data_IF_902401421869
#
_entry.id   IF_902401421869
#
_cell.length_a   1.000
_cell.length_b   1.000
_cell.length_c   1.000
_cell.angle_alpha   90.00
_cell.angle_beta   90.00
_cell.angle_gamma   90.00
#
_symmetry.space_group_name_H-M   'P 1'
#
loop_
_entity.id
_entity.type
_entity.pdbx_description
1 polymer ?
#
# COMPACT_ATOMS: atom_id res chain seq x y z
N UNK A 1 -2.38 15.60 -8.53
CA UNK A 1 -1.11 16.33 -8.21
C UNK A 1 -0.34 14.73 -8.30
N UNK A 2 -0.77 14.01 -7.17
CA UNK A 2 -0.14 12.27 -7.59
C UNK A 2 -1.17 11.57 -7.84
N UNK A 3 -0.99 10.55 -8.31
CA UNK A 3 -1.95 9.14 -8.40
C UNK A 3 -1.84 8.05 -7.13
N UNK A 4 -2.30 7.17 -6.64
CA UNK A 4 -2.16 6.24 -5.68
C UNK A 4 -1.01 5.46 -5.59
N UNK A 5 -0.52 4.91 -7.02
CA UNK A 5 0.43 4.11 -7.22
C UNK A 5 1.81 4.76 -6.82
N UNK A 6 1.95 5.62 -7.37
CA UNK A 6 2.87 7.22 -6.83
C UNK A 6 3.06 7.12 -5.63
N UNK A 7 2.00 7.06 -4.69
CA UNK A 7 2.35 7.21 -3.25
C UNK A 7 2.73 6.16 -2.77
N UNK A 8 1.97 4.45 -2.81
CA UNK A 8 2.70 3.49 -2.43
C UNK A 8 3.90 3.52 -3.01
N UNK A 9 4.53 3.88 -4.13
CA UNK A 9 6.14 3.42 -4.35
C UNK A 9 6.58 4.90 -3.70
N UNK A 10 6.40 5.77 -3.05
CA UNK A 10 7.12 6.73 -2.42
C UNK A 10 7.14 6.41 -0.95
N UNK A 11 6.14 5.65 -0.38
CA UNK A 11 6.30 4.27 0.65
C UNK A 11 7.11 3.60 0.79
N UNK A 12 7.82 2.79 -0.70
CA UNK A 12 8.53 1.66 -0.71
C UNK A 12 9.51 2.18 -0.90
N UNK A 13 9.78 3.14 -1.08
CA UNK A 13 11.16 3.49 -1.61
C UNK A 13 11.88 4.89 -0.34
N UNK A 14 11.17 4.60 0.77
CA UNK A 14 11.46 4.78 2.17
C UNK A 14 13.04 4.46 2.70
N UNK A 15 14.07 5.28 3.46
CA UNK A 15 15.18 4.23 3.99
C UNK A 15 14.57 3.23 4.48
N UNK A 16 15.22 2.16 4.47
CA UNK A 16 14.59 0.71 5.29
C UNK A 16 14.36 0.83 6.55
N UNK A 17 15.88 1.80 7.46
CA UNK A 17 16.02 1.57 9.00
C UNK A 17 14.69 2.60 9.20
N UNK A 18 14.43 3.84 8.27
CA UNK A 18 12.94 4.25 8.75
C UNK A 18 12.04 4.32 8.38
N UNK A 19 11.43 3.29 7.62
CA UNK A 19 10.15 2.93 6.68
C UNK A 19 9.69 1.52 8.46
N UNK A 20 10.71 0.53 9.14
CA UNK A 20 10.95 0.02 9.81
C UNK A 20 10.35 0.60 11.17
N UNK A 21 11.09 2.11 11.50
CA UNK A 21 11.14 2.56 12.73
C UNK A 21 9.56 3.52 12.61
N UNK A 22 9.15 4.48 11.43
CA UNK A 22 8.20 4.89 11.25
C UNK A 22 6.61 4.29 11.29
N UNK A 23 6.08 4.89 12.25
CA UNK A 23 4.81 4.86 12.75
C UNK A 23 3.86 5.15 10.88
N UNK A 24 2.47 4.66 11.27
CA UNK A 24 1.57 3.92 9.79
C UNK A 24 1.45 5.78 9.14
N UNK A 25 1.17 6.42 10.06
CA UNK A 25 1.09 7.98 9.85
C UNK A 25 2.33 8.54 9.17
N UNK A 26 3.30 8.29 9.92
CA UNK A 26 4.49 8.68 9.57
C UNK A 26 5.05 8.44 8.18
N UNK A 27 4.89 7.12 7.87
CA UNK A 27 4.87 6.55 6.19
C UNK A 27 4.07 7.36 5.33
N UNK A 28 3.00 7.51 5.95
CA UNK A 28 2.10 8.89 4.97
C UNK A 28 2.23 10.47 4.67
N UNK A 29 3.15 10.53 6.37
CA UNK A 29 3.54 12.24 5.87
C UNK A 29 4.68 11.95 4.98
N UNK A 30 5.56 10.95 4.90
CA UNK A 30 6.93 11.12 4.24
C UNK A 30 6.34 10.18 2.61
N UNK A 31 5.42 9.98 2.77
CA UNK A 31 4.98 10.11 1.21
C UNK A 31 4.82 10.82 0.42
N UNK A 32 3.39 11.71 1.17
CA UNK A 32 3.28 12.78 0.62
C UNK A 32 4.13 13.78 0.51
N UNK A 33 4.63 14.34 1.74
CA UNK A 33 6.08 15.07 1.73
C UNK A 33 7.13 14.98 0.11
N UNK A 34 7.35 13.90 0.03
CA UNK A 34 8.62 12.98 -0.94
C UNK A 34 7.40 13.70 -2.53
N UNK A 35 6.71 13.24 -2.47
CA UNK A 35 6.28 13.68 -3.98
C UNK A 35 5.37 15.22 -4.18
N UNK A 36 5.33 15.92 -3.29
CA UNK A 36 4.77 17.31 -2.91
C UNK A 36 6.61 17.62 -3.52
N UNK A 37 7.29 17.00 -3.29
CA UNK A 37 8.73 17.68 -3.18
C UNK A 37 9.39 17.43 -4.85
N UNK A 38 8.89 16.30 -5.27
CA UNK A 38 9.26 15.65 -6.68
C UNK A 38 8.71 16.62 -7.51
N UNK A 39 7.15 17.18 -7.29
CA UNK A 39 5.99 17.84 -8.49
C UNK A 39 6.80 19.40 -8.08
N UNK A 40 7.81 19.70 -7.45
CA UNK A 40 8.20 21.36 -7.11
C UNK A 40 6.76 22.11 -6.37
N UNK A 41 5.97 21.33 -5.78
CA UNK A 41 4.91 22.11 -5.15
C UNK A 41 5.90 22.58 -4.06
N UNK A 42 6.63 22.22 -2.93
CA UNK A 42 7.00 22.66 -2.28
C UNK A 42 8.48 22.19 -2.13
N UNK A 43 9.47 22.43 -1.37
CA UNK A 43 11.18 22.53 -1.38
C UNK A 43 11.27 21.85 0.10
N UNK A 44 12.91 20.66 -0.23
CA UNK A 44 12.76 20.03 1.21
C UNK A 44 13.44 21.18 2.28
N UNK A 45 14.15 22.03 1.44
CA UNK A 45 14.26 23.07 2.68
C UNK A 45 13.34 24.08 2.91
N UNK A 46 12.24 24.18 2.41
CA UNK A 46 11.19 25.07 3.33
C UNK A 46 11.18 24.07 4.32
N UNK A 47 10.64 22.70 3.71
CA UNK A 47 10.19 21.86 5.29
C UNK A 47 10.71 22.03 6.06
N UNK A 48 12.27 21.77 6.05
CA UNK A 48 13.00 21.76 7.22
C UNK A 48 13.40 23.08 7.80
N UNK A 49 13.29 24.42 7.25
CA UNK A 49 13.03 25.11 7.42
C UNK A 49 11.39 25.54 8.70
N UNK A 50 10.50 25.27 8.02
CA UNK A 50 9.70 25.18 8.96
C UNK A 50 9.23 24.68 9.99
N UNK A 51 10.17 23.32 10.30
CA UNK A 51 10.03 22.22 10.89
C UNK A 51 10.59 22.09 11.87
N UNK A 52 11.91 23.19 12.17
CA UNK A 52 13.13 23.59 12.64
C UNK A 52 14.37 22.16 13.00
N UNK A 53 14.24 21.02 11.91
CA UNK A 53 15.23 20.51 11.64
C UNK A 53 14.89 19.33 10.23
N UNK A 54 15.87 18.15 10.55
CA UNK A 54 15.41 17.18 9.05
C UNK A 54 14.34 16.75 9.08
N UNK A 55 13.85 16.94 7.52
CA UNK A 55 12.71 16.35 7.06
C UNK A 55 12.66 15.26 6.33
N UNK A 56 12.86 13.92 6.91
CA UNK A 56 12.97 12.40 6.09
C UNK A 56 12.13 12.49 4.74
N UNK A 57 12.64 11.98 3.69
CA UNK A 57 12.01 12.13 2.63
C UNK A 57 12.45 10.73 1.56
N UNK A 58 11.39 10.38 0.84
CA UNK A 58 11.82 9.05 0.33
C UNK A 58 13.05 9.11 -0.99
N UNK A 59 13.51 7.92 -1.46
CA UNK A 59 14.88 7.83 -2.04
C UNK A 59 14.42 8.23 -3.31
N UNK A 60 14.96 9.09 -4.75
CA UNK A 60 14.34 9.25 -5.57
C UNK A 60 14.00 7.66 -6.56
N UNK A 61 12.78 7.84 -7.46
CA UNK A 61 12.49 6.90 -7.89
C UNK A 61 13.62 5.54 -8.95
N UNK A 62 13.93 4.56 -8.92
CA UNK A 62 14.84 4.12 -9.98
C UNK A 62 14.19 4.40 -11.24
N UNK A 63 15.11 4.68 -12.59
CA UNK A 63 14.64 4.67 -14.19
C UNK A 63 13.78 3.06 -14.23
N UNK A 64 12.79 3.03 -14.64
CA UNK A 64 12.21 1.87 -15.19
C UNK A 64 11.93 1.76 -16.49
N UNK A 65 12.32 0.69 -17.17
CA UNK A 65 12.12 0.49 -19.10
C UNK A 65 10.80 -0.49 -18.78
N UNK A 66 9.85 -0.94 -19.78
CA UNK A 66 8.39 -1.08 -19.12
C UNK A 66 7.94 -2.20 -20.59
N UNK A 67 7.82 -3.25 -20.27
CA UNK A 67 7.33 -4.06 -21.49
C UNK A 67 5.92 -3.22 -22.08
N UNK A 68 6.06 -3.66 -23.20
CA UNK A 68 4.55 -3.45 -23.94
C UNK A 68 3.16 -4.28 -23.54
N UNK A 69 1.92 -3.60 -23.49
CA UNK A 69 1.47 -4.29 -22.82
C UNK A 69 0.44 -5.26 -23.89
N UNK A 70 0.37 -6.45 -22.93
CA UNK A 70 -0.08 -8.07 -23.70
C UNK A 70 -1.30 -7.83 -23.55
N UNK A 71 -1.98 -8.58 -24.64
CA UNK A 71 -3.33 -9.28 -24.43
C UNK A 71 -3.49 -9.95 -23.83
N UNK A 72 -4.73 -10.07 -23.10
CA UNK A 72 -5.34 -10.84 -21.77
C UNK A 72 -5.09 -12.42 -22.32
N UNK A 73 -4.94 -13.84 -21.65
CA UNK A 73 -4.97 -14.83 -22.45
C UNK A 73 -5.05 -15.89 -21.49
N UNK A 74 -5.77 -15.49 -20.36
CA UNK A 74 -6.03 -16.58 -19.40
C UNK A 74 -7.68 -16.70 -19.08
N UNK A 75 -7.86 -17.90 -18.75
CA UNK A 75 -9.31 -18.05 -18.55
C UNK A 75 -9.20 -18.85 -16.83
N UNK A 76 -10.67 -18.74 -16.21
CA UNK A 76 -10.38 -19.43 -14.79
C UNK A 76 -10.34 -20.87 -15.38
N UNK A 77 -9.64 -22.02 -14.37
CA UNK A 77 -9.15 -23.12 -14.52
C UNK A 77 -7.89 -23.19 -15.41
N UNK A 78 -7.17 -22.38 -15.74
CA UNK A 78 -6.14 -22.03 -16.55
C UNK A 78 -4.50 -22.15 -15.39
N UNK A 79 -3.80 -23.07 -15.83
CA UNK A 79 -2.61 -23.10 -14.83
C UNK A 79 -1.67 -21.87 -15.71
N UNK A 80 -0.93 -21.13 -14.32
CA UNK A 80 -0.81 -19.82 -15.05
C UNK A 80 0.94 -20.26 -14.17
N UNK A 81 1.95 -19.74 -14.61
CA UNK A 81 3.29 -19.37 -14.07
C UNK A 81 3.56 -17.87 -13.74
N UNK A 82 4.04 -17.32 -12.38
CA UNK A 82 3.94 -16.00 -12.52
C UNK A 82 5.70 -15.41 -12.89
N UNK A 83 5.63 -14.65 -13.65
CA UNK A 83 7.12 -14.10 -14.35
C UNK A 83 8.15 -14.13 -13.35
N UNK A 84 9.44 -14.71 -13.31
CA UNK A 84 10.55 -14.58 -12.34
C UNK A 84 10.84 -13.18 -12.41
N UNK A 85 10.59 -12.04 -12.09
CA UNK A 85 11.05 -10.35 -12.23
C UNK A 85 11.47 -10.05 -11.45
N UNK A 86 12.75 -9.41 -11.35
CA UNK A 86 12.92 -7.91 -10.04
C UNK A 86 13.32 -6.58 -10.52
N UNK A 87 11.75 -6.06 -11.16
CA UNK A 87 12.09 -4.78 -11.36
C UNK A 87 12.84 -3.83 -10.15
N UNK A 88 13.63 -2.83 -10.23
CA UNK A 88 13.92 -1.57 -9.53
C UNK A 88 12.66 -0.84 -9.01
N UNK A 89 11.35 -0.45 -9.65
CA UNK A 89 10.64 0.18 -9.33
C UNK A 89 9.45 -0.49 -8.48
N UNK A 90 8.58 0.34 -8.66
CA UNK A 90 7.10 -0.24 -7.94
C UNK A 90 6.63 -1.13 -9.01
N UNK A 91 6.20 -2.37 -7.95
CA UNK A 91 5.29 -4.05 -8.89
C UNK A 91 4.63 -4.43 -7.47
N UNK A 92 3.18 -4.77 -8.18
CA UNK A 92 2.50 -5.33 -7.74
C UNK A 92 2.30 -6.82 -7.19
N UNK A 93 3.65 -7.21 -8.17
CA UNK A 93 3.81 -9.07 -7.80
C UNK A 93 4.62 -9.14 -6.76
N UNK A 94 4.36 -9.68 -5.85
CA UNK A 94 5.23 -9.45 -4.32
C UNK A 94 6.16 -11.14 -4.57
N UNK A 95 7.32 -10.70 -3.67
CA UNK A 95 8.58 -11.70 -4.13
C UNK A 95 8.27 -12.81 -4.02
N UNK A 96 7.10 -13.68 -2.81
CA UNK A 96 7.13 -15.12 -2.52
C UNK A 96 6.62 -15.95 -3.59
N UNK A 97 5.24 -15.09 -5.05
CA UNK A 97 4.78 -15.72 -5.86
C UNK A 97 6.03 -15.90 -7.27
N UNK A 98 6.51 -15.08 -7.46
CA UNK A 98 7.44 -14.91 -8.36
C UNK A 98 8.04 -16.50 -8.70
N UNK A 99 8.18 -16.70 -10.01
CA UNK A 99 8.55 -18.20 -10.83
C UNK A 99 7.54 -19.06 -9.82
N UNK A 100 6.33 -18.75 -9.22
CA UNK A 100 5.41 -20.07 -8.68
C UNK A 100 4.26 -20.33 -9.56
N UNK A 101 4.28 -21.04 -9.75
CA UNK A 101 2.59 -22.14 -10.44
C UNK A 101 1.49 -21.63 -9.75
N UNK A 102 0.29 -21.35 -10.42
CA UNK A 102 -0.82 -21.53 -9.80
C UNK A 102 -1.84 -21.74 -10.75
N UNK A 103 -3.23 -21.78 -10.54
CA UNK A 103 -4.45 -22.06 -10.77
C UNK A 103 -5.14 -20.60 -11.06
N UNK A 104 -5.85 -20.12 -12.18
CA UNK A 104 -7.12 -18.94 -12.18
C UNK A 104 -7.71 -19.23 -11.41
N UNK A 105 -8.54 -18.70 -10.45
CA UNK A 105 -9.88 -18.56 -10.09
C UNK A 105 -10.97 -18.05 -10.40
N UNK A 106 -10.31 -16.44 -10.67
CA UNK A 106 -10.96 -15.39 -10.85
C UNK A 106 -10.28 -14.71 -12.07
N UNK A 107 -11.40 -14.03 -12.91
CA UNK A 107 -10.90 -12.95 -13.43
C UNK A 107 -11.26 -11.80 -13.28
N UNK A 108 -10.46 -10.21 -12.80
CA UNK A 108 -11.30 -9.53 -12.45
C UNK A 108 -10.98 -8.34 -13.39
N UNK A 109 -11.91 -6.93 -13.25
CA UNK A 109 -11.98 -5.97 -14.33
C UNK A 109 -10.71 -5.67 -14.70
N UNK A 110 -11.07 -4.43 -15.84
CA UNK A 110 -9.31 -3.97 -16.13
C UNK A 110 -8.94 -2.78 -15.07
N UNK A 111 -8.10 -2.86 -14.35
CA UNK A 111 -7.28 -1.77 -13.43
C UNK A 111 -6.24 -1.42 -14.39
N UNK A 112 -5.80 0.26 -13.81
CA UNK A 112 -4.72 0.89 -14.09
C UNK A 112 -3.65 -0.18 -14.07
N UNK A 113 -2.37 -0.01 -14.94
CA UNK A 113 -1.22 -0.79 -14.73
C UNK A 113 -0.51 -0.09 -13.58
N UNK A 114 -0.49 -1.22 -12.27
CA UNK A 114 0.07 -0.02 -11.20
C UNK A 114 1.72 0.07 -11.32
N UNK A 115 2.42 -0.30 -12.29
CA UNK A 115 3.96 -0.28 -12.45
C UNK A 115 4.47 0.80 -13.30
N UNK A 116 3.56 1.09 -14.93
CA UNK A 116 3.76 2.42 -15.02
C UNK A 116 3.60 3.65 -14.23
N UNK A 117 2.28 3.31 -13.82
CA UNK A 117 1.53 4.47 -13.08
C UNK A 117 2.17 4.89 -11.59
N UNK A 118 2.87 4.02 -11.12
CA UNK A 118 3.50 4.08 -10.25
C UNK A 118 5.29 5.33 -10.03
N UNK A 119 5.17 5.54 -11.39
CA UNK A 119 6.13 6.19 -12.13
C UNK A 119 5.71 7.19 -12.59
N UNK A 120 4.73 7.52 -12.93
CA UNK A 120 4.53 8.59 -13.33
C UNK A 120 4.35 8.89 -14.73
N UNK A 121 4.36 7.35 -15.15
CA UNK A 121 3.82 6.99 -16.57
C UNK A 121 2.64 6.99 -17.40
N UNK A 122 2.41 7.15 -18.36
CA UNK A 122 1.30 6.62 -19.20
C UNK A 122 1.01 5.51 -19.15
N UNK A 123 -0.36 4.98 -18.33
CA UNK A 123 -0.95 3.80 -17.69
C UNK A 123 -1.75 3.38 -18.74
N UNK A 124 -1.92 1.79 -19.36
CA UNK A 124 -2.35 1.14 -19.89
C UNK A 124 -3.80 1.14 -18.84
N UNK A 125 -4.49 0.09 -19.34
CA UNK A 125 -5.65 -0.72 -18.01
C UNK A 125 -5.77 -2.21 -18.63
N UNK A 126 -5.37 -3.08 -17.99
CA UNK A 126 -5.24 -4.62 -17.96
C UNK A 126 -5.91 -5.17 -16.97
N UNK A 127 -6.61 -6.62 -17.37
CA UNK A 127 -7.18 -7.47 -16.14
C UNK A 127 -6.48 -8.07 -15.06
N UNK A 128 -6.57 -8.09 -13.70
CA UNK A 128 -5.88 -8.89 -13.13
C UNK A 128 -6.62 -10.02 -12.65
N UNK A 129 -5.81 -11.40 -12.00
CA UNK A 129 -6.05 -12.71 -12.31
C UNK A 129 -5.94 -12.79 -10.69
N UNK A 130 -7.23 -13.87 -10.21
CA UNK A 130 -7.57 -14.25 -8.61
C UNK A 130 -6.21 -15.66 -9.14
N UNK A 131 -5.14 -15.89 -8.41
CA UNK A 131 -4.59 -17.10 -8.74
C UNK A 131 -4.35 -17.83 -7.71
N UNK A 132 -4.83 -19.22 -7.61
CA UNK A 132 -4.67 -20.07 -6.26
C UNK A 132 -3.68 -20.41 -6.23
N UNK A 133 -2.57 -20.64 -4.93
CA UNK A 133 -1.21 -21.10 -5.07
C UNK A 133 -1.48 -22.14 -3.52
N UNK A 134 -1.03 -23.79 -4.49
CA UNK A 134 -0.89 -24.15 -3.09
C UNK A 134 0.14 -23.65 -1.60
N UNK A 135 -0.07 -23.41 -0.61
CA UNK A 135 0.72 -23.15 0.27
C UNK A 135 2.65 -23.47 0.59
N UNK A 136 2.11 -25.26 0.42
CA UNK A 136 3.41 -25.99 0.34
C UNK A 136 4.25 -25.20 -0.84
N UNK A 137 3.84 -24.92 -1.83
CA UNK A 137 4.42 -24.49 -3.03
C UNK A 137 4.99 -23.05 -3.18
N UNK A 138 4.64 -22.52 -2.00
CA UNK A 138 5.12 -21.28 -1.98
C UNK A 138 6.34 -21.06 -0.87
N UNK A 139 6.26 -22.10 0.21
CA UNK A 139 6.63 -22.17 1.26
C UNK A 139 7.10 -23.12 1.49
N UNK A 140 7.90 -23.75 0.90
CA UNK A 140 9.48 -25.01 0.58
C UNK A 140 10.01 -25.07 1.35
N UNK A 141 10.03 -25.37 2.80
CA UNK A 141 10.95 -25.73 3.92
C UNK A 141 11.87 -24.28 4.29
N UNK A 142 10.98 -24.04 4.72
CA UNK A 142 12.08 -22.45 5.52
C UNK A 142 13.34 -23.20 6.76
N UNK A 143 13.03 -24.43 6.97
CA UNK A 143 13.97 -25.46 7.41
C UNK A 143 15.39 -25.29 6.35
N UNK A 144 15.33 -25.42 5.32
CA UNK A 144 16.13 -25.65 4.19
C UNK A 144 17.79 -24.38 4.46
N UNK A 145 17.03 -22.92 3.87
CA UNK A 145 17.37 -21.86 4.06
C UNK A 145 17.78 -21.82 5.60
N UNK A 146 19.05 -21.95 5.92
CA UNK A 146 19.86 -21.89 7.23
C UNK A 146 20.13 -20.84 7.88
N UNK A 147 19.16 -20.12 7.42
CA UNK A 147 19.40 -19.00 8.22
C UNK A 147 18.33 -18.71 9.32
N UNK A 148 17.64 -19.74 10.01
CA UNK A 148 16.68 -19.88 11.37
C UNK A 148 17.12 -20.94 12.69
N UNK A 149 18.66 -20.63 12.58
CA UNK A 149 19.18 -21.51 13.47
C UNK A 149 19.80 -21.12 15.14
N UNK A 150 19.22 -19.91 15.27
CA UNK A 150 19.17 -18.66 16.54
C UNK A 150 17.88 -18.44 16.88
N UNK A 151 16.96 -19.36 17.29
CA UNK A 151 16.02 -18.88 18.13
C UNK A 151 16.46 -18.43 18.92
N UNK A 152 16.41 -17.14 19.37
CA UNK A 152 16.02 -16.50 20.58
C UNK A 152 14.83 -15.92 20.84
N UNK A 153 14.41 -16.70 22.04
CA UNK A 153 12.97 -16.71 22.73
C UNK A 153 13.13 -15.02 22.84
N UNK A 154 11.81 -14.46 22.35
CA UNK A 154 11.11 -13.16 22.23
C UNK A 154 11.20 -11.73 23.40
N UNK A 155 12.00 -12.60 24.15
CA UNK A 155 11.92 -11.82 25.80
C UNK A 155 13.31 -11.48 26.22
N UNK A 156 14.60 -12.11 25.21
CA UNK A 156 15.97 -11.63 25.77
C UNK A 156 16.60 -10.82 24.15
N UNK A 157 16.23 -9.52 24.36
CA UNK A 157 17.33 -8.15 23.97
C UNK A 157 18.71 -8.22 24.98
N UNK A 158 19.52 -8.48 24.33
CA UNK A 158 20.63 -7.62 25.21
C UNK A 158 20.87 -6.31 25.51
N UNK A 159 20.84 -6.20 26.61
CA UNK A 159 20.77 -4.67 27.29
C UNK A 159 21.97 -3.70 26.54
N UNK A 160 21.41 -3.15 25.68
CA UNK A 160 21.75 -2.01 24.64
C UNK A 160 21.97 -1.20 25.69
N UNK A 161 23.29 -1.18 26.01
CA UNK A 161 24.23 0.31 26.12
C UNK A 161 23.91 0.88 25.20
N UNK A 162 23.32 2.17 25.42
CA UNK A 162 23.28 3.23 24.48
C UNK A 162 24.88 3.62 24.03
N UNK A 163 25.17 3.18 23.12
CA UNK A 163 26.75 4.24 23.09
C UNK A 163 26.58 4.62 22.13
N UNK A 164 26.69 6.51 22.67
CA UNK A 164 26.48 7.50 21.62
C UNK A 164 27.49 7.44 20.90
N UNK A 165 27.48 7.07 19.09
CA UNK A 165 28.04 6.81 18.03
C UNK A 165 27.97 8.69 17.62
N UNK A 166 28.98 9.16 17.27
CA UNK A 166 29.22 10.35 17.16
C UNK A 166 28.55 10.48 15.48
N UNK A 167 28.56 9.17 14.52
CA UNK A 167 28.16 9.21 13.68
C UNK A 167 26.52 8.98 13.68
N UNK A 168 25.53 9.51 14.54
CA UNK A 168 24.07 9.28 14.44
C UNK A 168 23.74 10.22 13.94
N UNK A 169 22.98 10.73 12.76
CA UNK A 169 22.19 11.22 12.04
C UNK A 169 21.48 11.96 13.01
N UNK A 170 21.84 13.32 12.62
CA UNK A 170 20.66 14.34 13.38
C UNK A 170 19.15 13.74 13.77
N UNK A 171 18.83 13.27 14.66
CA UNK A 171 17.35 13.28 14.61
C UNK A 171 16.25 14.08 14.08
N UNK A 172 15.58 13.44 12.47
CA UNK A 172 14.67 13.93 12.50
C UNK A 172 13.74 14.89 12.95
N UNK A 173 12.98 16.16 12.52
CA UNK A 173 12.21 17.22 13.21
C UNK A 173 11.02 16.14 13.93
N UNK A 174 10.51 16.72 15.07
CA UNK A 174 9.21 15.64 15.76
C UNK A 174 8.17 15.78 14.49
N UNK A 175 7.61 14.50 14.70
CA UNK A 175 6.55 14.46 13.80
C UNK A 175 5.41 15.36 13.41
N UNK A 176 4.82 15.45 14.31
CA UNK A 176 4.04 17.22 14.71
C UNK A 176 4.53 18.09 14.62
N UNK A 177 5.72 18.68 14.40
CA UNK A 177 6.49 19.92 13.43
C UNK A 177 6.66 19.36 12.13
N UNK A 178 6.94 18.12 12.02
CA UNK A 178 6.99 18.12 10.53
C UNK A 178 5.78 18.25 9.60
N UNK A 179 4.57 18.26 10.49
CA UNK A 179 2.85 17.85 9.68
C UNK A 179 2.80 19.55 10.20
N UNK A 180 2.64 19.70 10.67
CA UNK A 180 2.94 21.51 10.63
C UNK A 180 3.55 22.63 10.00
N UNK A 181 5.06 21.77 9.62
CA UNK A 181 5.73 22.71 8.35
C UNK A 181 4.96 22.39 6.96
N UNK A 182 4.61 20.97 6.95
CA UNK A 182 3.81 20.80 5.69
C UNK A 182 2.28 21.75 5.49
N UNK A 183 1.81 21.26 6.54
CA UNK A 183 0.23 22.13 6.64
C UNK A 183 0.81 23.30 6.21
N UNK A 184 1.14 24.19 6.73
CA UNK A 184 1.86 25.70 6.15
C UNK A 184 2.42 26.41 5.41
N UNK A 185 3.14 24.99 4.91
CA UNK A 185 3.89 25.34 3.40
C UNK A 185 2.86 25.01 2.44
N UNK A 186 1.62 24.04 2.53
CA UNK A 186 0.12 24.14 1.79
C UNK A 186 -0.67 25.18 1.81
N UNK A 187 -1.13 25.58 3.06
CA UNK A 187 -1.88 26.94 3.20
C UNK A 187 -1.32 28.26 2.15
N UNK A 188 0.34 28.32 3.07
CA UNK A 188 0.65 29.49 2.32
C UNK A 188 0.50 29.70 1.24
N UNK A 189 0.20 28.08 0.15
CA UNK A 189 -0.09 28.46 -1.44
C UNK A 189 -1.20 28.05 -1.90
N UNK A 190 -2.16 28.32 -0.36
CA UNK A 190 -4.06 28.26 -0.76
C UNK A 190 -4.63 26.71 -1.68
N UNK A 191 -3.28 25.51 -1.31
CA UNK A 191 -3.90 24.84 -1.78
C UNK A 191 -4.43 23.72 -0.25
N UNK A 192 -4.70 24.27 0.67
CA UNK A 192 -5.34 23.82 1.68
C UNK A 192 -6.01 24.58 2.78
N UNK A 193 -7.08 24.85 2.35
CA UNK A 193 -8.14 26.09 2.88
C UNK A 193 -8.30 26.00 4.34
N UNK A 194 -8.58 27.09 4.61
CA UNK A 194 -8.92 26.69 6.07
C UNK A 194 -10.08 25.78 6.74
N UNK A 195 -9.80 25.04 7.79
CA UNK A 195 -10.50 24.04 7.66
C UNK A 195 -10.75 22.70 7.06
N UNK A 196 -10.56 22.98 5.91
CA UNK A 196 -10.46 21.70 4.83
C UNK A 196 -10.17 20.55 6.03
N UNK A 197 -8.91 20.26 6.52
CA UNK A 197 -8.69 19.04 7.03
C UNK A 197 -8.92 18.78 7.96
N UNK A 198 -10.02 19.75 9.09
CA UNK A 198 -10.85 19.48 9.69
C UNK A 198 -12.43 18.72 9.24
N UNK A 199 -12.31 19.25 7.94
CA UNK A 199 -13.67 18.66 7.02
C UNK A 199 -13.68 17.10 6.54
N UNK A 200 -12.34 17.18 5.95
CA UNK A 200 -12.07 15.64 5.28
C UNK A 200 -11.92 14.36 6.89
N UNK A 201 -11.37 14.75 7.75
CA UNK A 201 -11.77 14.11 8.94
C UNK A 201 -12.91 13.99 9.13
N UNK A 202 -13.59 15.02 9.90
CA UNK A 202 -15.33 14.72 10.02
C UNK A 202 -15.98 13.82 8.99
N UNK A 203 -15.84 13.98 7.63
CA UNK A 203 -16.35 13.13 6.76
C UNK A 203 -15.72 12.08 7.04
N UNK A 204 -14.42 11.28 6.92
CA UNK A 204 -13.64 10.12 6.73
C UNK A 204 -14.08 9.51 8.24
N UNK A 205 -14.25 10.12 9.28
CA UNK A 205 -15.20 9.28 10.27
C UNK A 205 -15.94 9.09 10.40
N UNK A 206 -16.93 9.85 9.43
CA UNK A 206 -18.52 9.40 8.95
C UNK A 206 -18.89 8.23 7.91
N UNK A 207 -18.05 8.10 6.98
CA UNK A 207 -17.93 7.48 5.96
C UNK A 207 -16.94 6.15 5.72
N UNK A 208 -15.69 6.64 6.35
CA UNK A 208 -14.44 5.39 6.81
C UNK A 208 -14.86 4.38 8.15
N UNK A 209 -16.12 4.13 8.76
CA UNK A 209 -16.49 3.52 9.89
C UNK A 209 -16.29 1.95 9.72
N UNK A 210 -15.36 1.25 10.72
CA UNK A 210 -15.57 -0.21 10.75
C UNK A 210 -16.94 -0.70 10.76
N UNK A 211 -17.88 0.12 11.55
CA UNK A 211 -19.54 -0.20 11.40
C UNK A 211 -20.01 -0.30 10.30
N UNK A 212 -19.32 -0.14 9.14
CA UNK A 212 -20.19 -0.20 7.72
C UNK A 212 -20.15 -2.44 7.61
N UNK A 213 -18.95 -2.27 7.43
CA UNK A 213 -18.54 -3.71 7.48
C UNK A 213 -19.35 -4.28 7.91
N UNK A 214 -19.38 -4.19 9.54
CA UNK A 214 -20.20 -5.07 10.43
C UNK A 214 -21.67 -5.30 10.37
N UNK A 215 -21.94 -4.36 9.14
CA UNK A 215 -23.92 -4.16 9.43
C UNK A 215 -23.87 -4.69 8.00
N UNK A 216 -23.18 -4.97 6.87
CA UNK A 216 -22.69 -6.13 5.72
C UNK A 216 -23.21 -7.61 6.23
N UNK A 217 -22.33 -7.99 7.39
CA UNK A 217 -22.02 -9.25 7.88
C UNK A 217 -23.31 -9.70 8.42
N UNK A 218 -23.71 -8.38 9.27
CA UNK A 218 -24.83 -8.66 10.37
C UNK A 218 -25.77 -9.20 9.41
N UNK A 219 -26.20 -8.15 8.41
CA UNK A 219 -27.32 -8.47 7.13
C UNK A 219 -27.28 -9.76 6.51
N UNK A 220 -26.17 -10.28 6.22
CA UNK A 220 -25.80 -11.54 5.59
C UNK A 220 -26.47 -12.28 6.06
N UNK A 221 -26.08 -12.57 7.72
CA UNK A 221 -26.11 -13.35 8.39
C UNK A 221 -27.80 -13.77 8.55
N UNK A 222 -28.93 -12.13 8.79
CA UNK A 222 -30.15 -12.51 8.58
C UNK A 222 -30.69 -12.35 7.32
N UNK A 223 -30.41 -12.51 6.45
CA UNK A 223 -31.20 -12.52 5.01
C UNK A 223 -30.31 -13.39 3.86
N UNK A 224 -30.68 -14.76 3.85
CA UNK A 224 -30.05 -15.44 3.08
C UNK A 224 -30.30 -14.97 1.38
N UNK A 225 -31.07 -13.92 1.29
CA UNK A 225 -31.23 -13.79 -0.22
C UNK A 225 -30.25 -12.40 -0.38
N UNK A 226 -29.94 -11.96 0.58
CA UNK A 226 -29.09 -10.76 0.77
C UNK A 226 -27.29 -11.41 0.55
N UNK A 227 -27.08 -12.53 1.41
CA UNK A 227 -25.83 -13.49 1.19
C UNK A 227 -25.68 -13.69 0.16
N UNK A 228 -26.93 -14.23 -1.11
CA UNK A 228 -26.50 -15.02 -2.25
C UNK A 228 -26.23 -14.12 -2.98
N UNK A 229 -26.74 -12.85 -3.06
CA UNK A 229 -26.60 -11.41 -4.20
C UNK A 229 -25.30 -10.86 -4.14
N UNK A 230 -24.93 -11.04 -2.64
CA UNK A 230 -23.51 -10.49 -2.09
C UNK A 230 -22.30 -11.41 -2.28
N UNK A 231 -22.36 -12.88 -2.44
CA UNK A 231 -21.72 -14.05 -2.59
C UNK A 231 -21.09 -13.69 -4.48
N UNK A 232 -22.65 -13.83 -5.34
CA UNK A 232 -22.51 -13.86 -6.66
C UNK A 232 -21.88 -12.43 -6.92
N UNK A 233 -22.01 -11.29 -6.40
CA UNK A 233 -21.23 -9.89 -7.39
C UNK A 233 -21.44 -9.32 -5.49
N UNK A 234 -20.01 -8.81 -4.88
CA UNK A 234 -19.96 -8.32 -3.78
C UNK A 234 -20.17 -6.58 -3.94
N UNK A 235 -19.81 -6.63 -5.31
CA UNK A 235 -19.68 -4.72 -5.42
C UNK A 235 -20.86 -4.69 -5.75
N UNK A 236 -21.71 -5.04 -6.56
CA UNK A 236 -23.01 -4.28 -6.62
C UNK A 236 -24.00 -4.77 -5.34
N UNK A 237 -23.92 -5.93 -4.21
CA UNK A 237 -24.96 -6.07 -3.46
C UNK A 237 -24.32 -5.36 -2.17
N UNK A 238 -23.26 -4.80 -2.05
CA UNK A 238 -22.99 -4.23 -1.03
C UNK A 238 -23.89 -3.29 -0.99
N UNK A 239 -24.03 -2.47 -1.77
CA UNK A 239 -25.28 -1.37 -1.19
C UNK A 239 -25.30 -0.12 -0.53
N UNK A 240 -24.09 0.00 -0.09
CA UNK A 240 -23.96 0.45 1.41
C UNK A 240 -23.23 1.71 1.17
N UNK A 241 -23.08 1.99 -0.14
CA UNK A 241 -22.45 3.67 -0.93
C UNK A 241 -20.74 3.71 -0.48
N UNK A 242 -20.18 2.45 -0.23
CA UNK A 242 -18.63 2.41 0.02
C UNK A 242 -17.67 2.49 -1.38
N UNK A 243 -17.92 4.09 -1.50
CA UNK A 243 -17.21 4.72 -2.32
C UNK A 243 -16.04 5.17 -1.34
N UNK A 244 -15.15 4.23 -1.03
CA UNK A 244 -14.26 4.25 -0.50
C UNK A 244 -13.18 4.30 -1.97
N UNK A 245 -12.73 5.95 -2.50
CA UNK A 245 -11.89 6.12 -3.07
C UNK A 245 -10.96 5.27 -4.08
N UNK A 246 -10.63 3.78 -3.49
CA UNK A 246 -9.84 2.80 -4.01
C UNK A 246 -10.42 1.20 -3.75
N UNK A 247 -11.83 1.28 -3.41
CA UNK A 247 -12.17 -0.14 -3.27
C UNK A 247 -14.06 -0.40 -4.20
N UNK A 248 -13.68 0.13 -5.59
CA UNK A 248 -14.78 0.08 -6.83
C UNK A 248 -15.10 -1.70 -7.11
N UNK A 249 -13.89 -2.81 -6.47
CA UNK A 249 -14.28 -3.76 -6.48
C UNK A 249 -14.26 -4.60 -5.52
N UNK A 250 -15.30 -5.15 -4.29
CA UNK A 250 -15.04 -6.17 -3.57
C UNK A 250 -15.54 -8.03 -4.09
N UNK A 251 -14.75 -8.35 -3.54
CA UNK A 251 -14.93 -10.14 -3.93
C UNK A 251 -15.55 -10.53 -2.60
N UNK A 252 -16.33 -11.00 -1.91
CA UNK A 252 -16.77 -12.08 -0.65
C UNK A 252 -16.60 -13.22 -1.50
N UNK A 253 -15.94 -13.95 -0.41
CA UNK A 253 -15.87 -15.05 0.01
C UNK A 253 -15.97 -15.79 1.64
N UNK A 254 -16.91 -16.58 0.75
CA UNK A 254 -17.68 -17.56 2.15
C UNK A 254 -16.49 -18.30 3.20
N UNK A 255 -16.41 -17.96 4.80
CA UNK A 255 -15.38 -19.17 5.12
C UNK A 255 -16.12 -20.15 5.60
N UNK A 256 -15.46 -20.92 4.60
CA UNK A 256 -16.49 -22.51 4.26
C UNK A 256 -14.70 -23.50 5.07
N UNK A 257 -15.33 -24.72 5.76
CA UNK A 257 -14.52 -25.55 6.26
C UNK A 257 -13.41 -26.33 5.05
N UNK A 258 -14.15 -25.92 3.78
CA UNK A 258 -13.18 -26.56 2.63
C UNK A 258 -13.04 -25.29 1.82
N UNK A 259 -11.76 -25.16 1.48
CA UNK A 259 -11.04 -24.20 -0.12
C UNK A 259 -12.25 -24.78 -1.20
#
# INVERSE_FOLDING_TARGET
MYNWHEYRHAVERMDPAHYLAASYYERWLTGVATLLVEKGVVTRAELEARAGGQFPLSRPPASVEMDEPESPRFAVGGAVVVRDIHPPGHTRVPRYVRGKRGGVVHVAPRFVFPDTAGHGMHAHREPTYHVEFPARDLWTDAAASGRDRDRRPVGELPGGCVMNDPRHPVAPAPVAERVQALEGALSARQLVPDGFLDAAAAQAERELSPRNGAQVVARAWLDPAYRARLLADGTAAAELGFNATNSNYLVVLENTPTL
#
